data_IF_946075936184
#
_entry.id   IF_946075936184
#
_cell.length_a   1.000
_cell.length_b   1.000
_cell.length_c   1.000
_cell.angle_alpha   90.00
_cell.angle_beta   90.00
_cell.angle_gamma   90.00
#
_symmetry.space_group_name_H-M   'P 1'
#
loop_
_entity.id
_entity.type
_entity.pdbx_description
1 polymer ?
#
# COMPACT_ATOMS: atom_id res chain seq x y z
N UNK A 1 -1.45 12.36 6.19
CA UNK A 1 -1.13 13.83 5.99
C UNK A 1 -1.28 14.74 5.20
N UNK A 2 -0.46 14.46 4.35
CA UNK A 2 -0.24 15.42 2.59
C UNK A 2 -1.35 15.23 2.04
N UNK A 3 -2.12 14.08 1.70
CA UNK A 3 -3.73 13.76 1.16
C UNK A 3 -4.44 14.66 1.70
N UNK A 4 -4.43 14.22 3.03
CA UNK A 4 -5.64 15.67 3.36
C UNK A 4 -5.91 16.85 3.43
N UNK A 5 -4.00 17.70 3.50
CA UNK A 5 -3.51 18.61 3.37
C UNK A 5 -3.67 19.52 2.13
N UNK A 6 -3.63 18.55 0.93
CA UNK A 6 -3.60 18.84 -0.41
C UNK A 6 -5.24 19.48 -0.57
N UNK A 7 -6.15 17.89 -0.24
CA UNK A 7 -7.75 17.49 -1.01
C UNK A 7 -8.12 19.21 0.06
N UNK A 8 -7.85 19.82 1.01
CA UNK A 8 -8.39 20.46 2.12
C UNK A 8 -8.21 22.07 0.76
N UNK A 9 -7.22 22.04 0.25
CA UNK A 9 -6.55 23.11 -0.38
C UNK A 9 -6.35 23.55 -1.79
N UNK A 10 -6.59 22.55 -2.28
CA UNK A 10 -6.91 22.72 -4.46
C UNK A 10 -8.33 22.36 -4.12
N UNK A 11 -8.78 22.36 -5.52
CA UNK A 11 -10.48 22.37 -6.14
C UNK A 11 -10.35 21.23 -7.06
N UNK A 12 -8.93 20.73 -7.29
CA UNK A 12 -9.02 19.73 -8.18
C UNK A 12 -8.70 18.58 -7.72
N UNK A 13 -9.04 17.54 -8.57
CA UNK A 13 -8.59 16.07 -8.23
C UNK A 13 -7.46 15.63 -7.66
N UNK A 14 -7.45 14.99 -6.23
CA UNK A 14 -5.88 14.41 -5.84
C UNK A 14 -6.01 13.45 -6.03
N UNK A 15 -4.93 13.00 -6.72
CA UNK A 15 -4.43 11.58 -6.58
C UNK A 15 -3.36 10.64 -6.19
N UNK A 16 -4.05 9.58 -5.07
CA UNK A 16 -2.40 9.32 -4.17
C UNK A 16 -1.89 8.51 -4.81
N UNK A 17 -0.37 8.43 -4.74
CA UNK A 17 0.49 7.35 -5.32
C UNK A 17 1.54 7.20 -4.31
N UNK A 18 2.22 6.11 -3.89
CA UNK A 18 3.34 5.89 -3.53
C UNK A 18 3.33 5.31 -2.45
N UNK A 19 4.27 4.41 -2.25
CA UNK A 19 4.01 3.18 -1.02
C UNK A 19 2.96 2.82 -0.31
N UNK A 20 1.83 2.52 -1.11
CA UNK A 20 0.30 2.01 -0.68
C UNK A 20 0.70 0.84 -1.36
N UNK A 21 0.80 0.03 -0.12
CA UNK A 21 1.52 -1.90 0.38
C UNK A 21 -0.09 -2.25 0.86
N UNK A 22 -1.13 -1.89 1.26
CA UNK A 22 -2.46 -2.63 1.73
C UNK A 22 -3.32 -1.97 1.27
N UNK A 23 -4.42 -2.66 1.00
CA UNK A 23 -6.10 -2.46 0.89
C UNK A 23 -6.36 -1.13 2.11
N UNK A 24 -5.67 -1.53 3.01
CA UNK A 24 -6.03 -0.65 4.43
C UNK A 24 -5.94 0.71 4.19
N UNK A 25 -4.48 1.14 3.63
CA UNK A 25 -3.86 2.30 3.27
C UNK A 25 -4.16 3.24 2.18
N UNK A 26 -4.85 2.28 1.21
CA UNK A 26 -5.61 2.62 0.10
C UNK A 26 -7.21 2.80 0.13
N UNK A 27 -7.75 2.59 1.61
CA UNK A 27 -8.54 3.12 2.12
C UNK A 27 -8.58 4.49 2.94
N UNK A 28 -7.53 4.29 4.13
CA UNK A 28 -6.73 5.59 4.47
C UNK A 28 -6.88 6.76 3.55
N UNK A 29 -6.08 6.39 2.38
CA UNK A 29 -6.13 7.75 1.24
C UNK A 29 -7.31 8.04 1.30
N UNK A 30 -8.07 7.27 0.70
CA UNK A 30 -9.30 7.48 0.44
C UNK A 30 -10.16 8.66 1.69
N UNK A 31 -9.90 7.99 2.36
CA UNK A 31 -11.09 8.52 3.62
C UNK A 31 -10.01 10.12 3.99
N UNK A 32 -9.02 10.19 3.56
CA UNK A 32 -8.42 11.23 3.81
C UNK A 32 -8.63 12.41 2.59
N UNK A 33 -9.19 12.41 1.93
CA UNK A 33 -9.69 13.10 0.60
C UNK A 33 -9.20 12.61 -0.72
N UNK A 34 -8.53 11.73 -1.13
CA UNK A 34 -8.40 11.29 -2.62
C UNK A 34 -9.30 11.01 -3.30
N UNK A 35 -9.01 11.53 -4.86
CA UNK A 35 -10.46 11.59 -5.27
C UNK A 35 -9.94 9.58 -5.91
N UNK A 36 -8.49 8.95 -6.09
CA UNK A 36 -7.95 7.65 -6.52
C UNK A 36 -6.98 7.62 -6.06
N UNK A 37 -7.10 6.35 -6.24
CA UNK A 37 -5.50 5.73 -5.51
C UNK A 37 -4.83 5.45 -6.79
N UNK A 38 -3.65 5.27 -6.61
CA UNK A 38 -2.24 4.44 -8.12
C UNK A 38 -1.97 3.51 -6.67
N UNK A 39 -1.98 2.07 -7.23
CA UNK A 39 -1.33 1.40 -6.20
C UNK A 39 -0.10 0.33 -7.69
N UNK A 40 1.27 0.51 -7.53
CA UNK A 40 2.45 -0.27 -8.48
C UNK A 40 2.54 -1.45 -7.68
N UNK A 41 3.40 -1.16 -7.24
CA UNK A 41 4.72 -2.67 -6.58
C UNK A 41 3.65 -3.41 -5.78
N UNK A 42 2.59 -3.28 -4.96
CA UNK A 42 1.95 -4.38 -4.31
C UNK A 42 1.20 -4.53 -5.06
N UNK A 43 0.69 -4.68 -6.13
CA UNK A 43 0.00 -5.11 -7.31
C UNK A 43 0.89 -5.82 -8.13
N UNK A 44 1.56 -4.57 -9.22
CA UNK A 44 2.29 -5.17 -10.35
C UNK A 44 3.95 -5.82 -10.61
N UNK A 45 4.36 -6.01 -9.04
CA UNK A 45 5.82 -6.01 -9.42
C UNK A 45 5.52 -7.31 -8.28
N UNK A 46 5.48 -8.23 -9.19
CA UNK A 46 5.83 -9.83 -9.06
C UNK A 46 7.24 -10.52 -7.90
N UNK A 47 8.31 -9.62 -8.33
CA UNK A 47 9.41 -9.90 -7.23
C UNK A 47 9.36 -9.48 -6.26
N UNK A 48 9.13 -7.97 -5.75
CA UNK A 48 8.43 -7.44 -4.74
C UNK A 48 7.38 -8.00 -3.59
N UNK A 49 6.20 -8.80 -4.33
CA UNK A 49 5.31 -9.11 -3.78
C UNK A 49 5.94 -10.53 -3.51
N UNK A 50 6.31 -11.34 -3.86
CA UNK A 50 7.03 -12.59 -3.85
C UNK A 50 8.38 -12.59 -2.73
N UNK A 51 9.06 -11.41 -2.48
CA UNK A 51 10.03 -11.21 -1.48
C UNK A 51 9.51 -10.58 0.10
N UNK A 52 8.20 -9.84 -0.37
CA UNK A 52 7.19 -10.22 0.82
C UNK A 52 7.03 -11.57 1.83
N UNK A 53 6.47 -12.49 0.75
CA UNK A 53 6.09 -13.37 1.23
C UNK A 53 7.43 -14.59 1.57
N UNK A 54 8.85 -14.50 0.92
CA UNK A 54 9.14 -15.31 1.55
C UNK A 54 9.98 -14.48 2.98
N UNK A 55 10.09 -13.47 3.21
CA UNK A 55 10.46 -12.57 4.12
C UNK A 55 9.37 -13.17 5.43
N UNK A 56 8.44 -13.22 5.15
CA UNK A 56 7.03 -13.32 6.18
C UNK A 56 6.93 -15.08 6.00
N UNK A 57 7.42 -15.98 5.41
CA UNK A 57 7.74 -17.55 5.90
C UNK A 57 8.91 -17.67 6.54
N UNK A 58 9.68 -16.88 6.73
CA UNK A 58 11.07 -17.12 6.99
C UNK A 58 11.14 -17.48 8.84
N UNK A 59 11.20 -18.59 9.26
CA UNK A 59 10.98 -19.19 10.45
C UNK A 59 10.12 -19.74 10.63
N UNK A 60 8.63 -20.14 9.37
CA UNK A 60 7.85 -20.94 9.94
C UNK A 60 8.50 -22.44 9.40
N UNK A 61 9.09 -22.72 8.96
CA UNK A 61 9.80 -23.91 8.28
C UNK A 61 10.61 -24.96 9.65
N UNK A 62 10.70 -23.72 10.99
CA UNK A 62 11.31 -24.52 11.96
C UNK A 62 10.58 -24.89 12.86
N UNK A 63 9.51 -24.61 13.05
CA UNK A 63 8.27 -25.26 13.93
C UNK A 63 7.62 -26.60 13.67
N UNK A 64 8.06 -26.67 12.33
CA UNK A 64 7.73 -28.25 12.04
C UNK A 64 8.10 -29.83 11.65
N UNK A 65 9.62 -29.74 12.10
CA UNK A 65 10.36 -30.66 12.30
C UNK A 65 10.67 -31.46 14.05
N UNK A 66 9.23 -32.34 14.36
CA UNK A 66 9.44 -33.12 15.43
C UNK A 66 9.50 -34.76 14.56
#
# INVERSE_FOLDING_TARGET
>A
ELIRELAGRVSVPVVAEGRIGTPEQAAAALRAGAWAVVVGRAITMPEAITEGFVRGMAGAGEAGAV
#
